data_IF_541565945046
#
_entry.id   IF_541565945046
#
_cell.length_a   1.000
_cell.length_b   1.000
_cell.length_c   1.000
_cell.angle_alpha   90.00
_cell.angle_beta   90.00
_cell.angle_gamma   90.00
#
_symmetry.space_group_name_H-M   'P 1'
#
loop_
_entity.id
_entity.type
_entity.pdbx_description
1 polymer ?
#
# COMPACT_ATOMS: atom_id res chain seq x y z
N UNK A 1 8.43 5.30 -6.67
CA UNK A 1 6.67 4.58 -6.91
C UNK A 1 6.57 3.38 -6.79
N UNK A 2 6.41 2.41 -5.78
CA UNK A 2 6.03 1.19 -6.80
C UNK A 2 5.50 0.86 -8.19
N UNK A 3 6.03 -0.74 -8.62
CA UNK A 3 5.56 -0.82 -9.93
C UNK A 3 4.65 -1.19 -10.00
N UNK A 4 4.02 -1.49 -8.93
CA UNK A 4 2.38 -2.06 -9.11
C UNK A 4 1.15 -0.74 -9.70
N UNK A 5 1.81 0.56 -8.76
CA UNK A 5 0.79 1.91 -8.85
C UNK A 5 1.29 2.16 -10.46
N UNK A 6 2.59 1.70 -10.71
CA UNK A 6 3.20 2.33 -12.29
C UNK A 6 1.98 1.46 -13.68
N UNK A 7 2.04 0.31 -12.99
CA UNK A 7 1.99 -0.90 -14.28
C UNK A 7 0.45 -1.42 -14.22
N UNK A 8 -0.12 -1.84 -13.06
CA UNK A 8 -0.71 -2.64 -13.17
C UNK A 8 -2.30 -2.20 -12.47
N UNK A 9 -2.29 -0.86 -11.61
CA UNK A 9 -3.29 -0.33 -10.51
C UNK A 9 -3.78 1.03 -11.78
N UNK A 10 -4.88 0.96 -12.61
CA UNK A 10 -5.81 2.26 -13.03
C UNK A 10 -5.63 3.41 -11.98
N UNK A 11 -5.98 3.67 -10.92
CA UNK A 11 -5.93 4.36 -10.00
C UNK A 11 -4.38 5.26 -10.18
N UNK A 12 -3.18 4.78 -10.31
CA UNK A 12 -2.23 5.12 -10.55
C UNK A 12 -1.28 5.88 -11.62
N UNK A 13 -2.49 5.38 -12.54
CA UNK A 13 -2.33 6.03 -14.28
C UNK A 13 -3.39 7.05 -14.32
N UNK A 14 -4.66 7.13 -13.33
CA UNK A 14 -5.64 8.26 -13.68
C UNK A 14 -4.67 9.27 -12.27
N UNK A 15 -4.15 9.10 -12.06
CA UNK A 15 -3.23 9.84 -11.16
C UNK A 15 -2.18 10.80 -12.14
N UNK A 16 -1.19 9.98 -12.67
CA UNK A 16 -0.46 10.46 -13.67
C UNK A 16 -1.09 11.03 -15.00
N UNK A 17 -2.25 10.65 -15.21
CA UNK A 17 -3.13 11.51 -16.50
C UNK A 17 -3.49 12.93 -15.21
N UNK A 18 -4.35 12.92 -14.51
CA UNK A 18 -4.27 14.07 -13.45
C UNK A 18 -3.19 14.70 -13.46
N UNK A 19 -1.89 14.67 -13.66
CA UNK A 19 -0.69 15.65 -12.95
C UNK A 19 -0.17 15.91 -14.68
N UNK A 20 -0.61 15.64 -15.50
CA UNK A 20 -0.78 16.02 -17.24
C UNK A 20 -1.54 17.41 -17.21
N UNK A 21 -2.62 17.09 -16.82
CA UNK A 21 -3.83 18.16 -17.25
C UNK A 21 -4.16 19.16 -16.33
N UNK A 22 -3.44 19.55 -14.97
CA UNK A 22 -3.68 20.09 -13.95
C UNK A 22 -2.61 21.36 -14.24
N UNK A 23 -3.18 22.49 -13.82
CA UNK A 23 -1.93 23.17 -14.06
C UNK A 23 -0.98 23.30 -12.87
N UNK A 24 0.25 23.88 -13.52
CA UNK A 24 1.46 23.69 -12.25
C UNK A 24 1.24 24.23 -10.50
N UNK A 25 0.51 25.37 -10.85
CA UNK A 25 0.09 26.18 -9.80
C UNK A 25 -0.38 25.51 -8.55
N UNK A 26 -0.90 24.26 -8.88
CA UNK A 26 -2.19 23.67 -8.20
C UNK A 26 -0.84 22.88 -7.52
N UNK A 27 -0.07 22.33 -8.02
CA UNK A 27 1.10 21.14 -7.84
C UNK A 27 1.82 21.65 -6.74
N UNK A 28 1.79 21.01 -5.39
CA UNK A 28 2.67 21.83 -4.37
C UNK A 28 3.84 20.88 -3.97
N UNK A 29 5.44 21.00 -3.57
CA UNK A 29 6.14 20.25 -3.68
C UNK A 29 5.64 19.25 -2.05
N UNK A 30 6.00 17.97 -1.99
CA UNK A 30 6.18 17.80 -0.45
C UNK A 30 6.84 18.29 0.26
N UNK A 31 6.78 18.99 1.49
CA UNK A 31 7.32 19.69 2.52
C UNK A 31 8.85 18.50 2.84
N UNK A 32 10.11 18.56 3.24
CA UNK A 32 10.81 18.44 3.49
C UNK A 32 11.11 17.56 4.67
N UNK A 33 9.76 18.33 5.73
CA UNK A 33 9.04 17.48 7.48
C UNK A 33 8.70 16.32 6.61
N UNK A 34 7.58 16.46 5.37
CA UNK A 34 7.13 15.35 5.06
C UNK A 34 7.85 14.28 4.48
N UNK A 35 9.10 14.08 4.18
CA UNK A 35 9.88 13.13 4.26
C UNK A 35 10.42 11.98 5.06
N UNK A 36 10.15 12.21 6.45
CA UNK A 36 9.98 11.04 7.26
C UNK A 36 8.59 10.39 7.54
N UNK A 37 7.55 11.48 6.99
CA UNK A 37 5.76 11.01 7.14
C UNK A 37 5.91 9.83 6.10
N UNK A 38 6.84 10.45 5.31
CA UNK A 38 6.61 9.57 3.59
C UNK A 38 7.54 8.23 3.93
N UNK A 39 8.23 8.05 4.47
CA UNK A 39 8.78 7.09 4.96
C UNK A 39 7.98 6.08 5.76
N UNK A 40 7.41 6.49 7.25
CA UNK A 40 6.86 5.80 8.00
C UNK A 40 5.79 5.33 7.83
N UNK A 41 5.38 5.90 7.03
CA UNK A 41 3.27 5.88 6.90
C UNK A 41 3.40 4.79 6.21
N UNK A 42 4.12 4.22 4.90
CA UNK A 42 4.28 3.19 3.55
C UNK A 42 4.51 1.68 5.31
N UNK A 43 5.06 1.72 5.69
CA UNK A 43 5.72 0.89 6.81
C UNK A 43 4.88 0.75 7.73
N UNK A 44 4.29 1.90 7.64
CA UNK A 44 3.19 1.80 9.21
C UNK A 44 1.89 0.74 8.55
N UNK A 45 1.30 1.27 7.31
CA UNK A 45 0.58 0.70 6.20
C UNK A 45 0.48 -0.66 6.15
N UNK A 46 1.46 -0.87 5.93
CA UNK A 46 2.06 -2.51 5.62
C UNK A 46 2.34 -3.33 6.95
N UNK A 47 2.83 -2.84 7.94
CA UNK A 47 2.87 -3.42 9.44
C UNK A 47 1.27 -3.47 10.01
N UNK A 48 -0.14 -2.61 9.97
CA UNK A 48 -0.94 -2.89 10.03
C UNK A 48 -2.02 -3.66 9.47
N UNK A 49 -1.43 -3.84 8.02
CA UNK A 49 -2.13 -4.61 6.82
C UNK A 49 -1.34 -5.98 7.21
N UNK A 50 -0.22 -6.20 7.58
CA UNK A 50 0.37 -7.68 8.05
C UNK A 50 -0.38 -8.11 9.22
N UNK A 51 -0.42 -7.26 10.68
CA UNK A 51 -0.96 -7.43 11.71
C UNK A 51 -2.52 -7.71 11.66
N UNK A 52 -3.26 -7.35 10.61
CA UNK A 52 -4.37 -7.32 10.39
C UNK A 52 -5.17 -9.04 9.85
N UNK A 53 -3.87 -9.13 8.79
CA UNK A 53 -3.33 -10.34 8.49
C UNK A 53 -3.25 -12.10 8.76
N UNK A 54 -2.57 -11.38 9.85
CA UNK A 54 -1.97 -12.65 10.73
C UNK A 54 -2.74 -13.00 12.20
N UNK A 55 -3.64 -11.63 11.93
CA UNK A 55 -4.49 -11.71 13.60
C UNK A 55 -5.87 -12.06 13.00
N UNK A 56 -6.36 -12.43 11.74
CA UNK A 56 -7.48 -12.99 11.39
C UNK A 56 -8.36 -11.97 11.45
N UNK A 57 -8.41 -10.89 11.19
CA UNK A 57 -9.49 -10.22 11.79
C UNK A 57 -10.19 -10.10 10.35
N UNK A 58 -11.71 -9.70 10.68
CA UNK A 58 -12.97 -9.34 9.79
C UNK A 58 -12.44 -7.83 8.97
N UNK A 59 -11.57 -7.33 9.16
CA UNK A 59 -11.46 -5.94 8.32
C UNK A 59 -11.04 -6.29 6.62
N UNK A 60 -11.89 -5.81 6.22
CA UNK A 60 -11.86 -5.08 4.72
C UNK A 60 -10.96 -4.53 4.05
N UNK A 61 -9.93 -5.37 4.16
CA UNK A 61 -8.63 -4.48 3.92
C UNK A 61 -8.48 -3.85 2.18
N UNK A 62 -9.08 -4.51 1.66
CA UNK A 62 -9.44 -4.30 0.11
C UNK A 62 -9.92 -2.87 0.22
N UNK A 63 -10.95 -2.88 1.17
CA UNK A 63 -12.04 -1.67 1.67
C UNK A 63 -10.79 -0.52 0.84
N UNK A 64 -9.67 -0.42 1.55
CA UNK A 64 -8.53 0.65 2.00
C UNK A 64 -7.77 0.94 0.42
N UNK A 65 -8.24 -0.31 -1.00
CA UNK A 65 -7.46 0.47 -2.00
C UNK A 65 -8.45 0.57 -3.02
N UNK A 66 -7.76 2.00 -3.73
CA UNK A 66 -8.76 2.44 -5.07
C UNK A 66 -8.87 1.71 -5.84
N UNK A 67 -7.97 0.43 -6.32
CA UNK A 67 -7.99 -0.60 -6.83
C UNK A 67 -9.90 -1.05 -7.09
N UNK A 68 -10.62 -1.72 -5.86
CA UNK A 68 -11.40 -2.21 -5.65
C UNK A 68 -12.83 -0.96 -6.18
N UNK A 69 -12.59 -0.32 -6.54
CA UNK A 69 -13.43 1.10 -6.80
C UNK A 69 -13.72 0.77 -7.96
N UNK A 70 -12.50 0.63 -8.74
CA UNK A 70 -12.61 -0.01 -10.43
C UNK A 70 -13.68 -1.03 -10.69
N UNK A 71 -13.73 -1.81 -9.65
CA UNK A 71 -14.02 -3.06 -10.07
C UNK A 71 -16.19 -2.96 -9.62
N UNK A 72 -16.77 -2.11 -10.50
CA UNK A 72 -17.68 -1.63 -10.45
C UNK A 72 -18.84 -2.86 -9.94
N UNK A 73 -18.92 -4.08 -9.77
CA UNK A 73 -19.46 -4.99 -9.41
C UNK A 73 -19.77 -5.47 -8.32
N UNK A 74 -18.07 -4.73 -6.90
CA UNK A 74 -18.05 -4.93 -5.74
C UNK A 74 -17.19 -4.23 -4.81
N UNK A 75 -17.54 -2.90 -5.39
CA UNK A 75 -17.09 -1.82 -4.45
C UNK A 75 -18.06 -0.96 -4.12
N UNK A 76 -17.93 -1.24 -2.72
CA UNK A 76 -18.26 -0.54 -1.58
C UNK A 76 -18.14 0.73 -1.71
N UNK A 77 -19.24 1.43 -0.66
CA UNK A 77 -19.24 2.67 -0.39
C UNK A 77 -17.83 3.53 0.00
N UNK A 78 -17.17 2.52 0.92
CA UNK A 78 -15.44 2.65 1.20
C UNK A 78 -14.50 2.78 0.33
N UNK A 79 -14.52 1.83 -0.23
CA UNK A 79 -13.51 2.03 -1.52
C UNK A 79 -13.61 3.12 -2.53
N UNK A 80 -14.95 3.86 -2.28
CA UNK A 80 -14.95 4.88 -3.33
C UNK A 80 -14.87 5.95 -2.72
N UNK A 81 -14.91 6.21 -1.65
CA UNK A 81 -14.72 7.56 -0.50
C UNK A 81 -12.89 7.75 -0.79
N UNK A 82 -12.57 6.59 -0.43
CA UNK A 82 -10.97 6.24 0.19
C UNK A 82 -10.02 6.60 -1.39
N UNK A 83 -10.69 6.23 -2.89
CA UNK A 83 -10.99 6.57 -3.70
C UNK A 83 -10.27 7.80 -4.93
N UNK A 84 -11.78 8.11 -3.81
CA UNK A 84 -11.95 10.17 -4.41
C UNK A 84 -11.06 10.71 -3.77
N UNK A 85 -11.13 10.67 -1.88
CA UNK A 85 -10.13 11.56 -1.32
C UNK A 85 -8.60 11.23 -1.76
N UNK A 86 -8.19 10.29 -2.02
CA UNK A 86 -6.65 9.73 -2.63
C UNK A 86 -6.29 10.07 -3.60
N UNK A 87 -7.64 10.76 -4.38
CA UNK A 87 -7.25 11.17 -5.57
C UNK A 87 -7.21 13.03 -5.49
N UNK A 88 -8.02 13.14 -4.70
CA UNK A 88 -8.23 14.61 -3.87
C UNK A 88 -6.79 15.03 -3.82
N UNK A 89 -6.43 14.49 -2.84
CA UNK A 89 -5.20 14.34 -2.31
C UNK A 89 -4.01 14.59 -3.30
N UNK A 90 -4.22 13.55 -4.54
CA UNK A 90 -3.34 13.59 -5.30
C UNK A 90 -3.09 14.71 -6.16
N UNK A 91 -4.25 15.79 -6.18
CA UNK A 91 -4.15 16.84 -6.92
C UNK A 91 -3.16 18.44 -6.55
N UNK A 92 -3.05 18.39 -5.15
CA UNK A 92 -2.41 19.28 -4.50
C UNK A 92 -1.06 18.72 -4.37
N UNK A 93 -0.60 17.26 -4.14
CA UNK A 93 0.43 16.07 -4.04
C UNK A 93 1.05 15.45 -4.79
N UNK A 94 1.47 15.74 -5.72
CA UNK A 94 1.78 14.76 -7.04
C UNK A 94 2.20 13.41 -6.25
N UNK A 95 0.56 12.41 -6.89
CA UNK A 95 0.78 10.92 -6.51
C UNK A 95 1.09 10.46 -5.25
N UNK A 96 0.42 11.41 -4.42
CA UNK A 96 0.43 11.16 -2.89
C UNK A 96 0.25 9.50 -2.57
N UNK A 97 -0.88 9.33 -2.99
CA UNK A 97 -1.46 8.27 -2.69
C UNK A 97 -0.47 6.79 -2.87
N UNK A 98 -0.06 7.20 -3.98
CA UNK A 98 0.44 5.92 -5.02
C UNK A 98 2.06 6.17 -4.43
N UNK A 99 2.54 7.03 -3.72
CA UNK A 99 3.98 7.20 -3.09
C UNK A 99 3.74 6.56 -1.51
N UNK A 100 3.02 7.11 -1.09
CA UNK A 100 2.91 6.68 0.80
C UNK A 100 1.09 5.94 1.32
N UNK A 101 0.49 6.34 0.75
CA UNK A 101 -1.19 5.49 1.20
C UNK A 101 -1.54 4.28 0.47
N UNK A 102 -0.32 3.48 -0.57
CA UNK A 102 -0.84 2.21 -1.06
C UNK A 102 0.04 1.18 -0.74
N UNK A 103 -0.87 0.51 0.32
CA UNK A 103 -0.24 -1.02 0.97
C UNK A 103 0.14 -2.40 -0.16
N UNK A 104 -0.46 -2.45 -0.87
CA UNK A 104 -0.35 -3.19 -1.65
C UNK A 104 0.70 -2.50 -3.25
N UNK A 105 1.05 -1.79 -3.33
CA UNK A 105 2.20 -1.15 -4.11
C UNK A 105 3.70 -1.37 -3.23
N UNK A 106 3.47 -1.08 -1.78
CA UNK A 106 4.90 -1.28 -0.98
C UNK A 106 5.06 -2.44 -0.75
N UNK A 107 4.30 -3.28 -0.65
CA UNK A 107 3.95 -4.59 -0.47
C UNK A 107 4.82 -5.18 -1.54
N UNK A 108 4.17 -5.18 -2.70
CA UNK A 108 4.45 -5.72 -4.01
C UNK A 108 6.24 -5.43 -4.02
N UNK A 109 6.75 -3.87 -3.91
CA UNK A 109 8.08 -3.82 -3.77
C UNK A 109 8.93 -3.89 -2.87
N UNK A 110 8.58 -4.61 -1.66
CA UNK A 110 9.21 -5.08 -0.99
C UNK A 110 9.29 -6.50 -1.42
N UNK A 111 8.29 -7.81 -1.93
CA UNK A 111 8.46 -8.60 -2.70
C UNK A 111 9.74 -9.05 -3.66
N UNK A 112 9.24 -7.55 -4.26
CA UNK A 112 9.97 -8.18 -5.87
C UNK A 112 11.16 -8.23 -5.57
N UNK A 113 11.80 -8.52 -6.29
CA UNK A 113 13.28 -9.45 -6.37
C UNK A 113 13.93 -8.72 -7.18
N UNK A 114 14.87 -8.22 -6.95
CA UNK A 114 16.05 -7.56 -7.78
C UNK A 114 16.62 -8.15 -8.21
N UNK A 115 16.96 -8.42 -9.53
CA UNK A 115 17.74 -9.50 -10.55
C UNK A 115 19.34 -8.72 -10.52
N UNK A 116 19.89 -8.75 -9.99
CA UNK A 116 21.54 -8.49 -9.84
C UNK A 116 22.30 -9.01 -9.17
N UNK A 117 21.93 -9.44 -8.07
CA UNK A 117 22.89 -10.13 -6.92
C UNK A 117 22.50 -11.22 -6.60
N UNK A 118 23.20 -12.79 -6.67
CA UNK A 118 22.99 -13.81 -6.27
C UNK A 118 22.96 -14.12 -4.48
N UNK A 119 23.01 -13.22 -4.11
CA UNK A 119 23.06 -12.92 -2.43
C UNK A 119 21.70 -13.18 -1.37
N UNK A 120 21.86 -13.46 -0.67
CA UNK A 120 20.58 -13.84 -0.22
C UNK A 120 20.33 -12.48 1.02
N UNK A 121 19.56 -11.46 0.44
CA UNK A 121 19.31 -10.04 1.39
C UNK A 121 18.25 -10.17 2.59
N UNK A 122 19.07 -9.14 3.84
CA UNK A 122 18.63 -8.80 4.47
C UNK A 122 16.78 -8.92 4.73
N UNK A 123 16.06 -8.80 3.57
CA UNK A 123 14.60 -8.82 3.39
C UNK A 123 14.42 -10.45 2.43
N UNK A 124 14.87 -10.93 2.08
CA UNK A 124 14.97 -12.21 2.25
C UNK A 124 15.15 -13.06 3.73
N UNK A 125 15.27 -12.99 4.60
CA UNK A 125 15.58 -13.17 6.34
C UNK A 125 14.14 -12.80 6.33
N UNK A 126 13.53 -11.68 6.70
CA UNK A 126 12.58 -10.90 6.93
C UNK A 126 11.29 -11.74 6.20
N UNK A 127 11.44 -11.88 4.96
CA UNK A 127 10.29 -12.41 4.56
C UNK A 127 10.53 -14.25 4.71
N UNK A 128 11.32 -14.50 5.55
CA UNK A 128 11.47 -15.93 6.08
C UNK A 128 11.01 -15.91 7.62
N UNK A 129 11.44 -14.88 7.75
CA UNK A 129 10.76 -14.83 9.36
C UNK A 129 9.53 -14.67 9.75
N UNK A 130 8.97 -13.51 8.82
CA UNK A 130 7.29 -13.40 8.31
C UNK A 130 6.63 -14.81 8.40
N UNK A 131 7.10 -15.80 7.07
CA UNK A 131 6.87 -17.05 6.70
C UNK A 131 6.82 -17.36 7.97
N UNK A 132 8.25 -17.96 9.01
CA UNK A 132 7.95 -18.60 9.98
C UNK A 132 6.66 -18.58 11.00
N UNK A 133 6.99 -17.09 11.27
CA UNK A 133 5.87 -16.55 12.38
C UNK A 133 4.48 -16.74 11.51
N UNK A 134 3.97 -16.56 10.64
CA UNK A 134 2.47 -17.37 10.05
C UNK A 134 2.48 -18.35 10.24
N UNK A 135 3.57 -19.23 9.47
CA UNK A 135 2.78 -20.86 10.44
C UNK A 135 2.71 -20.92 11.37
N UNK A 136 3.54 -20.50 12.28
CA UNK A 136 3.49 -20.88 14.21
C UNK A 136 2.13 -19.94 14.53
N UNK A 137 1.82 -18.85 13.88
CA UNK A 137 0.60 -18.26 14.52
C UNK A 137 -0.83 -19.13 14.11
N UNK A 138 -0.50 -19.87 12.67
CA UNK A 138 -1.35 -20.45 11.73
C UNK A 138 -1.32 -21.66 12.95
N UNK A 139 -0.32 -22.89 13.56
CA UNK A 139 -0.39 -23.62 14.24
C UNK A 139 -0.86 -23.58 15.65
N UNK A 140 -0.37 -22.61 16.04
CA UNK A 140 -1.39 -21.63 17.56
C UNK A 140 -2.48 -21.40 16.85
N UNK A 141 -3.70 -22.33 17.73
CA UNK A 141 -5.49 -21.83 17.38
C UNK A 141 -5.33 -20.46 17.95
N UNK A 142 -5.57 -19.19 17.31
CA UNK A 142 -5.75 -18.10 17.77
C UNK A 142 -6.92 -17.84 19.03
N UNK A 143 -7.75 -18.62 19.58
CA UNK A 143 -7.88 -18.83 20.98
C UNK A 143 -7.39 -19.12 22.32
N UNK A 144 -6.14 -19.36 22.12
CA UNK A 144 -4.81 -19.19 22.76
C UNK A 144 -4.17 -17.77 23.38
N UNK A 145 -4.00 -16.50 22.07
CA UNK A 145 -3.88 -15.81 22.50
C UNK A 145 -5.25 -14.41 22.76
N UNK A 146 -6.24 -14.32 22.08
CA UNK A 146 -6.92 -13.65 23.04
C UNK A 146 -7.82 -14.12 24.03
N UNK A 147 -7.13 -14.86 24.78
CA UNK A 147 -7.80 -15.62 26.55
C UNK A 147 -7.50 -14.27 27.26
#
# INVERSE_FOLDING_TARGET
QPVYCQFICPHGNLQRWAMKVLPARWKRPLPEDGKWVGRWVPVMLLAVVLGVSFLQLDLDLAGIEPFDAYLIRGAGLATIVVALAGLAVSLFFPMAYCKFGCPTGWLLEFVRKRTGKDEFSVRDWMGLGLLGLAVALHMVPLEWILG
#
